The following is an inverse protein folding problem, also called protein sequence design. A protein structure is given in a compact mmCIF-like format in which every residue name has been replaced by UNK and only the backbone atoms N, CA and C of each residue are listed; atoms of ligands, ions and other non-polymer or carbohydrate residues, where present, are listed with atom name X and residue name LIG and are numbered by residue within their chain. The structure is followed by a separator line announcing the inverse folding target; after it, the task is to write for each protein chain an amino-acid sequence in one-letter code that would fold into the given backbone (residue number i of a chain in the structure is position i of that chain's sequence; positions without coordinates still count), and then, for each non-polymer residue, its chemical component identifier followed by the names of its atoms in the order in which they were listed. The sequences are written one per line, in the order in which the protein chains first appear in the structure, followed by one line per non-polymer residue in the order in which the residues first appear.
data_IF_025948808503
#
_entry.id   IF_025948808503
#
_cell.length_a   1.000
_cell.length_b   1.000
_cell.length_c   1.000
_cell.angle_alpha   90.00
_cell.angle_beta   90.00
_cell.angle_gamma   90.00
#
_symmetry.space_group_name_H-M   'P 1'
#
loop_
_entity.id
_entity.type
_entity.pdbx_description
1 polymer ?
#
# COMPACT_ATOMS: atom_id res chain seq x y z
N UNK A 1 11.30 14.06 -3.31
CA UNK A 1 11.09 12.14 -3.88
C UNK A 1 10.22 12.42 -2.96
N UNK A 2 9.32 11.45 -4.40
CA UNK A 2 7.61 10.78 -3.88
C UNK A 2 8.50 9.23 -3.06
N UNK A 3 7.23 9.14 -1.73
CA UNK A 3 7.55 8.07 -1.14
C UNK A 3 6.23 7.14 -1.57
N UNK A 4 6.12 6.16 -1.62
CA UNK A 4 5.01 5.34 -2.24
C UNK A 4 4.96 4.27 -0.99
N UNK A 5 4.48 3.79 0.16
CA UNK A 5 4.12 3.01 1.19
C UNK A 5 3.18 2.12 0.70
N UNK A 6 3.66 0.68 1.05
CA UNK A 6 2.18 0.07 0.89
C UNK A 6 2.04 -0.36 2.14
N UNK A 7 0.66 -0.65 2.68
CA UNK A 7 0.35 -0.91 3.82
C UNK A 7 -0.14 -1.96 3.67
N UNK A 8 0.28 -3.72 4.75
CA UNK A 8 0.40 -5.04 5.08
C UNK A 8 0.87 -5.75 6.22
N UNK A 9 0.78 -6.70 6.47
CA UNK A 9 1.31 -7.35 7.64
C UNK A 9 2.28 -7.91 7.55
N UNK A 10 3.54 -8.28 8.22
CA UNK A 10 4.41 -9.10 7.62
C UNK A 10 4.28 -10.71 7.72
N UNK A 11 5.14 -11.04 6.88
CA UNK A 11 5.03 -13.09 6.77
C UNK A 11 4.39 -13.66 5.84
N UNK A 12 4.52 -14.73 5.16
CA UNK A 12 4.14 -15.45 4.22
C UNK A 12 2.76 -15.60 4.14
N UNK A 13 2.43 -16.37 5.75
CA UNK A 13 0.54 -16.35 5.69
C UNK A 13 -0.37 -15.07 5.52
N UNK A 14 0.76 -13.98 4.95
CA UNK A 14 -0.67 -12.82 4.95
C UNK A 14 -0.05 -12.16 3.88
N UNK A 15 0.73 -12.97 2.66
CA UNK A 15 0.89 -12.27 1.56
C UNK A 15 -0.06 -12.16 0.48
N UNK A 16 -1.28 -13.59 1.16
CA UNK A 16 -2.65 -13.09 -0.67
C UNK A 16 -4.04 -12.49 0.29
N UNK A 17 -4.02 -12.21 1.49
CA UNK A 17 -4.86 -11.62 1.91
C UNK A 17 -5.47 -10.02 1.57
N UNK A 18 -6.45 -9.65 2.05
CA UNK A 18 -6.88 -8.34 1.39
C UNK A 18 -6.39 -7.03 1.78
N UNK A 19 -5.70 -7.13 3.45
CA UNK A 19 -4.99 -6.18 3.67
C UNK A 19 -3.57 -6.04 3.19
N UNK A 20 -3.17 -6.96 2.95
CA UNK A 20 -1.70 -7.11 2.08
C UNK A 20 -1.66 -6.31 0.51
N UNK A 21 -2.89 -6.07 0.29
CA UNK A 21 -3.04 -5.39 -1.31
C UNK A 21 -2.56 -4.07 -1.54
N UNK A 22 -1.54 -3.56 -0.41
CA UNK A 22 -0.56 -2.11 0.09
C UNK A 22 0.75 -2.87 -0.97
N UNK A 23 1.25 -3.99 -0.23
CA UNK A 23 2.49 -5.04 -0.28
C UNK A 23 2.38 -5.27 -1.64
N UNK A 24 1.25 -6.00 -1.98
CA UNK A 24 1.14 -6.30 -3.96
C UNK A 24 1.44 -5.19 -4.75
N UNK A 25 0.78 -4.08 -4.14
CA UNK A 25 1.06 -2.64 -5.34
C UNK A 25 2.07 -2.45 -5.46
N UNK A 26 2.33 -1.89 -4.78
CA UNK A 26 4.14 -1.63 -4.30
C UNK A 26 5.34 -2.41 -4.91
N UNK A 27 4.86 -3.70 -4.70
CA UNK A 27 5.93 -4.60 -5.36
C UNK A 27 5.68 -5.01 -6.76
N UNK A 28 4.20 -5.01 -7.41
CA UNK A 28 3.74 -4.59 -8.79
C UNK A 28 4.94 -3.51 -9.23
N UNK A 29 4.56 -2.30 -8.63
CA UNK A 29 4.62 -0.89 -9.11
C UNK A 29 6.82 -0.97 -9.53
N UNK A 30 7.93 -1.86 -8.37
CA UNK A 30 8.30 -2.00 -8.49
C UNK A 30 9.27 -2.79 -9.68
N UNK A 31 8.50 -3.33 -9.74
CA UNK A 31 8.93 -4.67 -10.85
C UNK A 31 8.82 -3.87 -12.44
N UNK A 32 7.32 -3.01 -12.76
CA UNK A 32 7.11 -2.35 -13.45
C UNK A 32 8.14 -1.11 -13.82
N UNK A 33 8.72 -0.48 -12.74
CA UNK A 33 9.66 0.15 -12.87
C UNK A 33 11.21 -0.50 -13.21
N UNK A 34 11.86 -1.20 -12.90
CA UNK A 34 12.80 -2.10 -13.22
C UNK A 34 12.52 -1.83 -15.00
N UNK A 35 11.57 -2.62 -15.05
CA UNK A 35 11.76 -2.63 -16.87
C UNK A 35 11.46 -1.61 -17.83
N UNK A 36 10.84 -1.20 -17.05
CA UNK A 36 10.66 0.72 -17.82
C UNK A 36 12.07 1.36 -17.27
N UNK A 37 13.20 1.39 -16.98
CA UNK A 37 14.15 1.61 -16.38
C UNK A 37 15.12 1.06 -15.65
N UNK A 38 15.80 0.20 -16.57
CA UNK A 38 16.46 -1.11 -16.49
C UNK A 38 18.41 -0.32 -15.99
N UNK A 39 18.39 0.58 -16.58
CA UNK A 39 19.84 1.69 -16.29
C UNK A 39 19.93 2.29 -14.83
N UNK A 40 18.24 2.47 -14.15
CA UNK A 40 18.35 3.41 -13.09
C UNK A 40 18.63 2.58 -12.14
N UNK A 41 17.94 1.28 -12.03
CA UNK A 41 17.81 0.52 -10.98
C UNK A 41 18.61 -0.39 -10.53
N UNK A 42 20.21 0.15 -10.20
CA UNK A 42 21.16 -0.81 -10.00
C UNK A 42 20.84 -1.74 -8.54
N UNK A 43 20.06 -1.45 -7.76
CA UNK A 43 19.05 -2.47 -7.06
C UNK A 43 17.69 -2.23 -6.91
N UNK A 44 16.57 -2.99 -7.56
CA UNK A 44 15.63 -3.97 -7.59
C UNK A 44 14.89 -4.05 -6.56
N UNK A 45 15.44 -4.75 -5.85
CA UNK A 45 15.24 -6.07 -4.65
C UNK A 45 14.82 -5.06 -3.39
N UNK A 46 14.05 -5.13 -2.68
CA UNK A 46 13.06 -4.74 -1.49
C UNK A 46 14.41 -5.48 -0.38
N UNK A 47 14.89 -4.34 0.20
CA UNK A 47 16.05 -4.71 1.57
C UNK A 47 15.56 -4.14 2.82
N UNK A 48 15.37 -5.07 3.58
CA UNK A 48 15.50 -4.47 5.12
C UNK A 48 16.38 -3.86 5.63
N UNK A 49 15.70 -2.64 6.42
CA UNK A 49 15.95 -1.61 6.31
C UNK A 49 15.95 -1.60 8.48
N UNK A 50 17.03 -1.75 9.37
CA UNK A 50 16.74 -2.20 10.54
C UNK A 50 16.17 -0.72 11.50
N UNK A 51 16.85 0.31 10.77
CA UNK A 51 16.84 1.73 11.10
C UNK A 51 14.28 2.02 10.97
N UNK A 52 14.19 2.05 9.74
CA UNK A 52 12.80 2.30 9.65
C UNK A 52 12.11 0.56 9.96
N UNK A 53 12.24 -0.18 10.40
CA UNK A 53 11.45 -1.84 10.49
C UNK A 53 10.98 -1.55 9.46
N UNK A 54 11.25 -1.65 8.19
CA UNK A 54 10.59 -1.63 6.97
C UNK A 54 11.83 -2.38 5.73
N UNK A 55 11.29 -2.83 4.70
CA UNK A 55 11.67 -3.18 3.33
C UNK A 55 11.52 -1.92 2.10
N UNK A 56 12.76 -1.67 1.53
CA UNK A 56 12.92 -0.24 0.88
C UNK A 56 13.33 -0.56 -0.03
N UNK A 57 13.21 -0.18 -1.48
CA UNK A 57 13.59 -0.06 -2.77
C UNK A 57 13.70 1.78 -2.69
N UNK A 58 15.10 2.04 -2.70
CA UNK A 58 15.54 3.21 -3.09
C UNK A 58 15.89 3.76 -4.24
N UNK A 59 15.61 5.13 -4.94
CA UNK A 59 16.11 5.86 -5.93
C UNK A 59 16.16 7.15 -5.51
N UNK A 60 16.80 7.84 -6.57
CA UNK A 60 17.18 9.27 -6.54
C UNK A 60 15.71 9.81 -6.21
N UNK A 61 14.37 9.51 -7.48
CA UNK A 61 13.34 10.06 -7.87
C UNK A 61 12.48 9.47 -6.40
N UNK A 62 12.51 8.04 -6.01
CA UNK A 62 11.07 7.70 -5.47
C UNK A 62 11.82 6.62 -4.10
N UNK A 63 11.02 6.70 -3.27
CA UNK A 63 11.33 5.87 -1.99
C UNK A 63 10.08 4.76 -2.46
N UNK A 64 9.96 3.19 -2.51
CA UNK A 64 9.40 2.31 -2.69
C UNK A 64 9.10 1.61 -0.69
N UNK A 65 8.14 1.76 -0.53
CA UNK A 65 8.47 1.18 1.50
C UNK A 65 7.31 0.02 1.42
N UNK A 66 7.85 -1.06 2.62
CA UNK A 66 6.70 -2.05 3.11
C UNK A 66 7.26 -2.42 4.47
N UNK A 67 6.44 -1.26 5.12
CA UNK A 67 6.63 -1.33 6.67
C UNK A 67 6.44 -3.04 7.44
N UNK A 68 7.36 -3.46 7.79
CA UNK A 68 7.72 -4.77 8.57
C UNK A 68 6.94 -4.48 10.19
N UNK A 69 6.28 -3.75 10.23
CA UNK A 69 5.55 -3.58 11.71
C UNK A 69 4.27 -4.37 11.11
N UNK A 70 3.19 -4.78 12.33
CA UNK A 70 2.12 -5.35 12.26
C UNK A 70 1.13 -3.86 11.91
N UNK A 71 0.51 -4.13 10.69
CA UNK A 71 -0.80 -3.50 10.37
C UNK A 71 -1.13 -2.10 11.14
N UNK A 72 -1.39 -1.93 12.69
CA UNK A 72 -1.39 -1.42 14.02
C UNK A 72 -0.36 -0.46 13.89
N UNK A 73 0.86 -0.95 13.62
CA UNK A 73 2.11 0.17 13.79
C UNK A 73 2.89 0.44 13.19
N UNK A 74 1.66 0.49 11.36
CA UNK A 74 2.40 0.90 10.44
C UNK A 74 2.99 2.43 10.28
N UNK A 75 1.81 3.48 11.38
CA UNK A 75 3.01 4.42 11.77
C UNK A 75 4.32 4.84 11.93
N UNK A 76 3.96 4.15 12.72
CA UNK A 76 5.91 3.92 13.37
C UNK A 76 6.93 4.03 12.38
N UNK A 77 6.97 3.04 10.90
CA UNK A 77 7.70 3.01 9.87
C UNK A 77 7.49 4.21 9.07
N UNK A 78 6.47 4.75 8.87
CA UNK A 78 5.90 5.55 7.82
C UNK A 78 6.90 6.86 8.37
N UNK A 79 6.71 7.55 9.53
CA UNK A 79 7.14 8.69 10.78
C UNK A 79 8.57 8.53 10.37
N UNK A 80 9.23 7.40 11.00
CA UNK A 80 10.20 7.83 10.65
C UNK A 80 11.16 7.88 9.31
N UNK A 81 10.98 7.29 8.67
CA UNK A 81 10.54 7.80 7.12
C UNK A 81 10.97 9.19 6.68
N UNK A 82 9.55 9.72 6.91
CA UNK A 82 9.10 10.86 7.05
C UNK A 82 10.06 12.04 7.28
N UNK A 83 10.45 11.76 8.25
CA UNK A 83 11.59 12.73 9.37
C UNK A 83 12.58 12.39 8.59
N UNK A 84 13.13 11.15 8.60
CA UNK A 84 14.41 10.90 8.14
C UNK A 84 14.71 11.71 6.54
N UNK A 85 14.10 11.26 6.12
CA UNK A 85 14.04 11.78 4.40
C UNK A 85 13.37 13.20 3.88
N UNK A 86 13.08 13.77 5.19
CA UNK A 86 12.40 15.29 5.03
C UNK A 86 11.04 15.44 4.01
N UNK A 87 10.25 14.46 4.38
CA UNK A 87 9.15 14.07 3.27
C UNK A 87 8.28 15.44 3.34
N UNK A 88 7.87 15.97 2.45
CA UNK A 88 6.87 16.53 2.18
C UNK A 88 5.48 15.95 2.25
N UNK A 89 4.52 15.93 2.92
CA UNK A 89 3.48 15.17 3.12
C UNK A 89 2.45 14.77 1.82
N UNK A 90 2.72 15.84 0.85
CA UNK A 90 2.21 15.93 -0.52
C UNK A 90 2.74 15.07 -1.37
N UNK A 91 3.92 14.44 -1.11
CA UNK A 91 4.72 13.65 -2.07
C UNK A 91 4.63 12.22 -1.19
N UNK A 92 4.21 11.80 -0.39
CA UNK A 92 3.69 10.81 0.48
C UNK A 92 2.63 10.04 -0.16
N UNK A 93 2.34 8.97 -0.65
CA UNK A 93 1.41 8.28 -1.00
C UNK A 93 1.33 6.98 0.13
N UNK A 94 -0.03 6.48 0.46
CA UNK A 94 -0.30 5.70 1.30
C UNK A 94 -1.37 4.30 0.22
N UNK A 95 -1.20 3.42 0.21
CA UNK A 95 -1.39 2.13 -0.66
C UNK A 95 -2.07 1.75 0.07
N UNK A 96 -3.17 1.06 0.57
CA UNK A 96 -4.15 0.16 1.58
C UNK A 96 -5.48 0.07 0.78
N UNK A 97 -5.99 -1.35 1.64
CA UNK A 97 -7.35 -1.92 0.87
C UNK A 97 -8.39 -0.67 1.76
N UNK A 98 -9.32 -0.73 1.07
CA UNK A 98 -10.54 -0.17 1.17
C UNK A 98 -11.71 -0.57 1.08
N UNK A 99 -12.90 -1.05 1.98
CA UNK A 99 -13.55 -1.57 2.20
C UNK A 99 -15.33 -0.70 1.93
N UNK A 100 -14.81 0.37 1.48
CA UNK A 100 -15.84 1.42 1.26
C UNK A 100 -16.15 1.33 -0.02
N UNK A 101 -15.26 0.85 -0.82
CA UNK A 101 -15.00 0.66 -2.21
C UNK A 101 -15.36 -0.92 -2.54
N UNK A 102 -16.04 -1.14 -3.77
CA UNK A 102 -16.07 -2.51 -4.25
C UNK A 102 -14.63 -2.97 -4.98
N UNK A 103 -14.71 -4.19 -4.88
CA UNK A 103 -13.80 -4.84 -5.52
C UNK A 103 -13.83 -4.22 -6.86
N UNK A 104 -12.52 -4.35 -7.33
CA UNK A 104 -12.33 -3.45 -9.29
C UNK A 104 -12.43 -2.39 -9.05
N UNK A 105 -12.30 -1.66 -8.22
CA UNK A 105 -12.62 -0.40 -8.45
C UNK A 105 -11.39 0.48 -7.63
N UNK A 106 -10.68 1.42 -7.62
CA UNK A 106 -9.98 2.53 -6.67
C UNK A 106 -10.15 3.66 -6.89
N UNK A 107 -9.62 4.11 -5.96
CA UNK A 107 -9.22 5.99 -5.93
C UNK A 107 -8.39 6.27 -5.43
N UNK A 108 -7.69 7.45 -5.73
CA UNK A 108 -6.27 8.37 -5.58
C UNK A 108 -6.73 9.68 -4.79
N UNK A 109 -6.63 9.77 -3.69
CA UNK A 109 -7.28 10.98 -3.03
C UNK A 109 -6.52 11.53 -2.32
N UNK A 110 -6.20 12.94 -2.20
CA UNK A 110 -5.63 13.60 -0.99
C UNK A 110 -6.31 13.82 0.50
N UNK A 111 -5.73 13.70 1.62
CA UNK A 111 -6.42 14.08 2.74
C UNK A 111 -7.37 13.10 2.93
N UNK A 112 -8.00 11.67 2.06
CA UNK A 112 -9.47 11.06 2.55
C UNK A 112 -8.74 9.73 2.44
N UNK A 113 -9.14 9.16 3.53
CA UNK A 113 -9.57 7.49 3.64
C UNK A 113 -10.60 7.13 4.11
N UNK A 114 -10.37 5.89 4.35
CA UNK A 114 -11.57 5.07 4.38
C UNK A 114 -12.55 4.99 5.72
N UNK A 115 -13.50 4.70 6.06
CA UNK A 115 -14.21 5.06 7.18
C UNK A 115 -13.32 4.30 8.29
N UNK A 116 -12.59 3.41 8.57
CA UNK A 116 -11.80 2.43 9.67
C UNK A 116 -10.84 2.09 8.17
N UNK A 117 -9.76 2.33 8.93
CA UNK A 117 -8.60 1.29 8.48
C UNK A 117 -7.29 1.80 9.87
N UNK A 118 -7.16 0.21 10.02
CA UNK A 118 -6.15 0.71 11.71
C UNK A 118 -5.07 1.07 11.23
N UNK A 119 -4.17 0.55 9.96
CA UNK A 119 -2.92 0.72 9.50
C UNK A 119 -2.81 2.38 9.08
N UNK A 120 -4.30 3.00 8.67
CA UNK A 120 -4.11 4.57 8.01
C UNK A 120 -4.18 5.43 9.65
N UNK A 121 -5.15 4.80 10.39
CA UNK A 121 -5.46 5.29 11.55
C UNK A 121 -4.11 5.87 12.23
N UNK A 122 -2.95 4.41 12.23
CA UNK A 122 -1.98 4.90 12.90
C UNK A 122 -0.89 5.52 12.41
N UNK A 123 -0.91 5.58 10.67
CA UNK A 123 -0.10 6.38 9.92
C UNK A 123 -0.31 8.14 10.18
N UNK A 124 -1.67 8.64 10.07
CA UNK A 124 -2.14 9.81 10.59
C UNK A 124 -1.61 9.49 12.22
N UNK A 125 -1.98 9.73 12.77
CA UNK A 125 -1.73 8.98 15.09
C UNK A 125 -0.29 9.99 14.65
N UNK A 126 0.75 8.81 13.91
CA UNK A 126 2.28 8.86 13.95
C UNK A 126 2.42 10.57 13.17
N UNK A 127 2.00 10.72 12.07
CA UNK A 127 2.46 12.14 11.49
C UNK A 127 1.69 13.33 11.51
N UNK A 128 0.55 12.88 12.51
CA UNK A 128 -0.28 14.30 13.41
C UNK A 128 -1.12 14.91 12.58
N UNK A 129 -1.34 14.37 11.04
CA UNK A 129 -1.72 14.76 10.12
C UNK A 129 -2.40 13.98 8.96
N UNK A 130 -3.90 13.56 8.70
CA UNK A 130 -4.49 12.99 7.01
C UNK A 130 -3.89 13.43 5.81
N UNK A 131 -3.04 14.24 5.77
CA UNK A 131 -2.91 15.67 4.19
C UNK A 131 -1.48 15.03 3.65
N UNK A 132 -2.06 13.41 3.50
CA UNK A 132 -1.22 12.74 2.25
C UNK A 132 -2.07 12.35 1.02
N UNK A 133 -1.65 11.70 0.27
CA UNK A 133 -2.45 10.61 -0.61
C UNK A 133 -2.71 9.57 -0.29
N UNK A 134 -3.98 9.13 -0.29
CA UNK A 134 -4.72 7.93 -0.14
C UNK A 134 -4.45 7.48 -1.68
N UNK A 135 -4.40 6.00 -1.59
CA UNK A 135 -4.38 4.48 -3.09
C UNK A 135 -5.11 3.77 -2.20
N UNK A 136 -6.13 4.25 -2.39
CA UNK A 136 -7.54 3.63 -1.83
C UNK A 136 -8.28 2.54 -2.47
N UNK A 137 -7.68 1.18 -2.67
CA UNK A 137 -7.93 -0.75 -2.76
C UNK A 137 -9.43 -1.14 -2.77
N UNK A 138 -10.32 -0.87 -3.67
CA UNK A 138 -11.69 -1.51 -3.37
C UNK A 138 -11.22 -2.91 -3.02
N UNK A 139 -11.57 -3.47 -2.13
CA UNK A 139 -11.94 -4.85 -1.91
C UNK A 139 -13.07 -5.63 -1.45
N UNK A 140 -14.10 -4.40 -1.41
CA UNK A 140 -15.38 -5.26 -0.95
C UNK A 140 -15.77 -6.15 -1.76
N UNK A 141 -16.45 -7.67 -1.61
CA UNK A 141 -17.17 -7.73 -2.08
C UNK A 141 -18.16 -9.11 -1.11
N UNK A 142 -18.35 -8.78 0.13
CA UNK A 142 -19.09 -9.53 0.76
C UNK A 142 -20.46 -10.29 0.30
N UNK A 143 -21.01 -9.15 -0.21
CA UNK A 143 -22.64 -9.42 -0.51
C UNK A 143 -22.86 -10.39 -2.19
N UNK A 144 -21.62 -9.94 -3.01
CA UNK A 144 -21.48 -11.31 -3.98
C UNK A 144 -21.49 -12.19 -3.08
N UNK A 145 -20.66 -12.42 -1.90
CA UNK A 145 -19.93 -13.93 -1.65
C UNK A 145 -20.93 -14.53 -0.58
N UNK A 146 -22.35 -13.83 -0.33
CA UNK A 146 -23.07 -14.36 0.60
C UNK A 146 -22.32 -14.26 1.84
N UNK A 147 -21.08 -13.23 2.30
CA UNK A 147 -20.37 -13.32 3.53
C UNK A 147 -20.98 -11.97 4.02
N UNK A 148 -22.22 -11.76 4.07
CA UNK A 148 -22.68 -10.13 4.61
C UNK A 148 -22.51 -10.15 5.99
N UNK A 149 -22.55 -10.82 6.59
CA UNK A 149 -22.42 -10.96 7.81
C UNK A 149 -20.93 -10.97 9.05
N UNK A 150 -19.88 -11.02 7.40
CA UNK A 150 -18.70 -11.21 8.18
C UNK A 150 -18.05 -10.04 8.45
N UNK A 151 -17.19 -9.63 9.64
CA UNK A 151 -17.03 -8.00 10.45
C UNK A 151 -16.04 -7.74 9.72
N UNK A 152 -15.64 -6.70 8.80
CA UNK A 152 -14.88 -6.21 8.04
C UNK A 152 -13.75 -6.24 8.52
N UNK A 153 -13.04 -6.24 10.00
CA UNK A 153 -11.72 -6.83 10.24
C UNK A 153 -10.90 -8.36 10.00
N UNK A 154 -12.32 -9.20 10.12
CA UNK A 154 -12.00 -10.50 9.54
C UNK A 154 -11.99 -11.22 7.97
N UNK A 155 -12.72 -9.98 7.40
CA UNK A 155 -12.58 -10.02 6.23
C UNK A 155 -11.17 -9.75 5.45
N UNK A 156 -11.05 -8.59 6.24
CA UNK A 156 -9.86 -8.17 5.75
C UNK A 156 -8.46 -8.99 5.45
N UNK A 157 -8.54 -9.75 6.65
CA UNK A 157 -7.44 -11.01 6.78
C UNK A 157 -8.15 -12.02 6.21
N UNK A 158 -8.64 -12.35 5.25
CA UNK A 158 -8.90 -13.25 4.08
C UNK A 158 -8.46 -13.05 3.00
N UNK A 159 -7.89 -14.41 2.65
CA UNK A 159 -7.00 -14.06 1.15
C UNK A 159 -8.33 -13.92 -0.15
N UNK A 160 -8.15 -12.90 -1.07
CA UNK A 160 -8.50 -13.32 -2.43
C UNK A 160 -8.51 -14.65 -2.68
N UNK A 161 -10.28 -14.90 -3.36
CA UNK A 161 -10.08 -16.32 -4.04
C UNK A 161 -10.88 -16.43 -5.27
N UNK A 162 -10.61 -17.24 -6.00
CA UNK A 162 -11.16 -17.43 -7.28
C UNK A 162 -11.25 -16.27 -8.59
N UNK A 163 -12.30 -15.43 -8.88
CA UNK A 163 -12.47 -14.49 -9.59
C UNK A 163 -11.87 -13.37 -8.93
N UNK A 164 -11.69 -13.28 -7.63
CA UNK A 164 -11.49 -11.98 -7.39
C UNK A 164 -9.68 -11.98 -7.39
N UNK A 165 -9.15 -12.70 -7.77
CA UNK A 165 -8.00 -12.56 -7.98
C UNK A 165 -7.31 -12.05 -9.23
N UNK A 166 -8.24 -12.68 -10.15
CA UNK A 166 -8.03 -12.00 -11.61
C UNK A 166 -8.50 -10.37 -11.99
N UNK A 167 -9.79 -10.48 -10.75
CA UNK A 167 -10.32 -8.60 -10.85
C UNK A 167 -9.32 -8.23 -10.06
N UNK A 168 -8.24 -8.50 -9.17
CA UNK A 168 -7.15 -7.72 -8.41
C UNK A 168 -6.16 -7.46 -9.15
N UNK A 169 -5.80 -8.31 -9.83
CA UNK A 169 -3.89 -8.40 -10.58
C UNK A 169 -5.03 -7.30 -11.48
N UNK A 170 -5.42 -7.45 -12.24
CA UNK A 170 -6.39 -5.94 -13.55
C UNK A 170 -6.09 -4.99 -12.86
N UNK A 171 -6.63 -4.63 -11.61
CA UNK A 171 -6.61 -3.29 -10.91
C UNK A 171 -5.33 -3.28 -10.44
N UNK A 172 -4.37 -3.69 -10.08
CA UNK A 172 -2.97 -3.50 -9.57
C UNK A 172 -2.39 -3.32 -10.84
N UNK A 173 -2.89 -3.81 -12.06
CA UNK A 173 -2.13 -3.09 -13.15
C UNK A 173 -2.62 -1.81 -13.14
N UNK A 174 -3.35 -1.50 -13.66
CA UNK A 174 -3.94 0.03 -13.45
C UNK A 174 -3.50 1.25 -12.32
N UNK A 175 -3.49 0.68 -11.00
CA UNK A 175 -3.17 1.29 -10.46
C UNK A 175 -1.30 1.86 -10.50
N UNK A 176 -0.71 0.80 -10.69
CA UNK A 176 0.54 0.76 -10.94
C UNK A 176 1.38 1.88 -12.37
N UNK A 177 -0.19 1.93 -13.42
CA UNK A 177 0.18 2.68 -14.38
C UNK A 177 0.08 4.20 -14.09
N UNK A 178 -0.87 4.28 -13.11
CA UNK A 178 -0.94 5.28 -12.57
C UNK A 178 0.00 5.84 -11.90
N UNK A 179 0.22 5.60 -10.64
CA UNK A 179 1.66 5.29 -10.08
C UNK A 179 2.85 5.49 -10.26
N UNK A 180 3.04 4.99 -11.95
CA UNK A 180 4.43 4.93 -12.57
C UNK A 180 4.55 6.71 -12.73
N UNK A 181 3.15 7.27 -13.27
CA UNK A 181 3.04 8.38 -13.79
C UNK A 181 3.56 9.72 -12.61
N UNK A 182 3.67 8.96 -11.26
CA UNK A 182 3.94 10.01 -10.09
C UNK A 182 5.06 9.97 -9.65
N UNK A 183 6.13 8.69 -10.39
CA UNK A 183 7.30 8.79 -10.06
C UNK A 183 8.15 9.13 -10.93
N UNK A 184 7.80 9.27 -12.15
CA UNK A 184 8.47 9.54 -13.39
C UNK A 184 8.28 11.19 -13.81
#
# INVERSE_FOLDING_TARGET
MKVIVGLGNPGAKYQNNRHNVGFMVVEALNHKLEILNPKQILNSKFEFSKRFNAEIVQTKEYLLVKPQTYMNDSGVAVAKICRFYKIKYRDLYIVHDDLDIPIGNYKIQHGKGPQVHNGLLSVEEKLGTDQFWNVRVGVENREVRGNKGVPGLVYSLQDFVGEEKIIIEGMITKIVNDLVRVVS
#
